data_IF_554373453688
#
_entry.id   IF_554373453688
#
_cell.length_a   1.000
_cell.length_b   1.000
_cell.length_c   1.000
_cell.angle_alpha   90.00
_cell.angle_beta   90.00
_cell.angle_gamma   90.00
#
_symmetry.space_group_name_H-M   'P 1'
#
loop_
_entity.id
_entity.type
_entity.pdbx_description
1 polymer ?
#
# COMPACT_ATOMS: atom_id res chain seq x y z
N UNK A 1 -11.84 14.58 12.24
CA UNK A 1 -12.67 13.53 12.10
C UNK A 1 -12.80 12.62 11.11
N UNK A 2 -12.09 11.50 11.09
CA UNK A 2 -12.19 10.48 9.95
C UNK A 2 -11.27 8.89 10.70
N UNK A 3 -12.31 8.61 11.95
CA UNK A 3 -11.98 7.73 12.68
C UNK A 3 -13.30 6.62 12.01
N UNK A 4 -12.62 5.47 11.22
CA UNK A 4 -14.02 4.68 11.15
C UNK A 4 -14.47 3.49 12.18
N UNK A 5 -15.75 3.87 12.01
CA UNK A 5 -15.91 2.64 12.87
C UNK A 5 -15.29 1.20 12.82
N UNK A 6 -15.71 0.58 14.16
CA UNK A 6 -14.68 -0.77 14.06
C UNK A 6 -15.36 -1.76 12.91
N UNK A 7 -16.32 -1.41 12.67
CA UNK A 7 -17.11 -2.36 11.77
C UNK A 7 -16.95 -2.27 9.99
N UNK A 8 -16.15 -1.05 9.53
CA UNK A 8 -15.59 -1.04 8.80
C UNK A 8 -13.72 -1.38 8.20
N UNK A 9 -14.10 -2.53 6.80
CA UNK A 9 -12.62 -2.94 6.35
C UNK A 9 -11.69 -1.89 5.64
N UNK A 10 -10.88 -1.88 5.83
CA UNK A 10 -9.48 -0.95 5.16
C UNK A 10 -10.43 -0.50 3.64
N UNK A 11 -10.43 -1.45 2.79
CA UNK A 11 -11.30 -1.60 1.73
C UNK A 11 -12.11 -0.47 1.81
N UNK A 12 -13.22 -0.48 2.26
CA UNK A 12 -14.17 0.02 2.33
C UNK A 12 -13.69 1.43 2.92
N UNK A 13 -12.65 1.57 3.61
CA UNK A 13 -11.99 2.97 3.97
C UNK A 13 -11.62 3.76 2.70
N UNK A 14 -10.89 3.18 1.82
CA UNK A 14 -10.21 3.42 0.62
C UNK A 14 -11.05 3.91 -0.26
N UNK A 15 -12.08 3.01 -0.41
CA UNK A 15 -13.12 3.56 -1.30
C UNK A 15 -14.43 4.57 -0.94
N UNK A 16 -14.26 4.81 0.78
CA UNK A 16 -15.05 5.87 0.76
C UNK A 16 -14.38 7.54 0.83
N UNK A 17 -12.82 7.20 0.50
CA UNK A 17 -12.37 8.11 -0.06
C UNK A 17 -12.06 8.50 -1.50
N UNK A 18 -12.87 7.81 -2.28
CA UNK A 18 -12.55 7.76 -3.54
C UNK A 18 -10.93 7.56 -4.05
N UNK A 19 -10.50 6.72 -2.84
CA UNK A 19 -9.25 5.73 -3.97
C UNK A 19 -9.39 4.72 -3.65
N UNK A 20 -8.45 4.23 -4.80
CA UNK A 20 -7.97 3.01 -5.42
C UNK A 20 -7.12 2.40 -4.92
N UNK A 21 -6.60 1.31 -4.56
CA UNK A 21 -4.95 0.66 -4.38
C UNK A 21 -4.85 0.59 -5.72
N UNK A 22 -3.84 0.99 -5.98
CA UNK A 22 -2.56 0.58 -7.24
C UNK A 22 -2.02 -0.89 -7.42
N UNK A 23 -1.53 -1.28 -8.61
CA UNK A 23 -0.83 -2.64 -8.26
C UNK A 23 0.29 -2.55 -7.68
N UNK A 24 0.71 -3.63 -6.95
CA UNK A 24 2.05 -3.51 -6.45
C UNK A 24 3.26 -3.88 -7.14
N UNK A 25 4.13 -2.33 -6.19
CA UNK A 25 5.24 -2.21 -7.00
C UNK A 25 6.34 -3.16 -7.50
N UNK A 26 6.72 -3.13 -8.13
CA UNK A 26 7.64 -4.09 -8.98
C UNK A 26 9.42 -3.58 -8.33
N UNK A 27 9.83 -4.71 -8.00
CA UNK A 27 11.37 -4.54 -7.13
C UNK A 27 12.18 -3.54 -8.25
N UNK A 28 13.06 -2.73 -7.73
CA UNK A 28 13.85 -1.65 -8.56
C UNK A 28 15.15 -2.46 -8.64
N UNK A 29 15.67 -3.62 -8.30
CA UNK A 29 17.44 -4.15 -8.35
C UNK A 29 16.51 -5.47 -7.28
N UNK A 30 17.28 -5.84 -7.01
CA UNK A 30 17.76 -7.49 -7.21
C UNK A 30 17.00 -8.04 -5.19
N UNK A 31 16.08 -7.57 -4.91
CA UNK A 31 15.59 -7.34 -3.40
C UNK A 31 14.14 -8.00 -3.80
N UNK A 32 13.33 -8.30 -2.45
CA UNK A 32 12.05 -8.87 -2.28
C UNK A 32 11.59 -7.81 -1.77
N UNK A 33 9.91 -7.37 -1.80
CA UNK A 33 8.82 -6.85 -2.13
C UNK A 33 8.42 -6.26 -0.64
N UNK A 34 9.06 -7.28 -0.18
CA UNK A 34 8.88 -7.49 1.42
C UNK A 34 9.40 -8.84 1.99
N UNK A 35 9.35 -8.59 3.32
CA UNK A 35 10.46 -10.06 4.33
C UNK A 35 9.43 -10.17 5.12
N UNK A 36 9.18 -11.56 5.58
CA UNK A 36 8.53 -11.98 7.37
C UNK A 36 9.73 -12.32 8.17
N UNK A 37 9.25 -11.92 9.25
CA UNK A 37 10.22 -12.00 10.53
C UNK A 37 8.88 -12.57 11.82
N UNK A 38 9.30 -13.88 12.23
CA UNK A 38 7.97 -14.18 12.38
C UNK A 38 6.37 -13.35 11.79
N UNK A 39 5.94 -12.88 13.24
CA UNK A 39 4.51 -12.23 12.93
C UNK A 39 4.51 -10.65 11.85
N UNK A 40 5.82 -10.67 11.74
CA UNK A 40 6.18 -9.12 11.29
C UNK A 40 6.40 -8.87 9.26
N UNK A 41 5.91 -8.34 8.79
CA UNK A 41 5.97 -7.99 7.21
C UNK A 41 6.23 -6.89 7.24
N UNK A 42 7.57 -7.22 6.68
CA UNK A 42 8.26 -5.46 6.25
C UNK A 42 8.68 -5.38 5.08
N UNK A 43 7.81 -3.87 4.52
CA UNK A 43 7.76 -3.73 3.02
C UNK A 43 9.12 -2.95 2.89
N UNK A 44 9.49 -2.86 1.67
CA UNK A 44 10.61 -2.12 1.01
C UNK A 44 10.09 -0.66 1.11
N UNK A 45 11.18 0.26 0.43
CA UNK A 45 10.80 1.43 0.06
C UNK A 45 9.80 1.17 -1.04
N UNK A 46 8.30 2.22 -0.81
CA UNK A 46 7.93 2.51 -1.73
C UNK A 46 7.62 3.77 -2.12
N UNK A 47 7.47 3.98 -3.43
CA UNK A 47 7.67 5.36 -4.01
C UNK A 47 6.27 5.73 -4.41
N UNK A 48 5.99 7.06 -4.68
CA UNK A 48 4.83 7.79 -5.04
C UNK A 48 4.60 7.21 -6.29
N UNK A 49 4.24 5.95 -7.05
CA UNK A 49 3.72 5.95 -8.34
C UNK A 49 2.51 5.78 -8.41
N UNK A 50 2.36 5.98 -9.72
CA UNK A 50 0.66 6.37 -10.67
C UNK A 50 0.99 5.82 -12.06
N UNK A 51 0.33 5.08 -12.46
CA UNK A 51 0.36 4.63 -13.94
C UNK A 51 1.47 3.99 -14.23
N UNK A 52 2.43 3.42 -13.47
CA UNK A 52 3.91 2.92 -13.58
C UNK A 52 4.58 4.25 -13.60
N UNK A 53 4.63 5.41 -13.60
CA UNK A 53 5.19 6.47 -12.74
C UNK A 53 5.61 7.17 -11.49
N UNK A 54 6.90 7.47 -11.38
CA UNK A 54 7.18 8.79 -10.56
C UNK A 54 6.05 9.72 -10.34
N UNK A 55 5.47 9.98 -9.63
CA UNK A 55 4.79 11.98 -9.46
C UNK A 55 5.67 12.09 -8.37
N UNK A 56 5.42 13.58 -8.88
CA UNK A 56 6.40 14.38 -7.84
C UNK A 56 5.43 15.55 -7.35
#
# INVERSE_FOLDING_TARGET
MIDPGPDQTPEQRLTALGLELPPAPSPVASYQPFTLAGDLVVTSGVLPMRDGRVIT
#
